data_IF_430073058301
#
_entry.id   IF_430073058301
#
_cell.length_a   1.000
_cell.length_b   1.000
_cell.length_c   1.000
_cell.angle_alpha   90.00
_cell.angle_beta   90.00
_cell.angle_gamma   90.00
#
_symmetry.space_group_name_H-M   'P 1'
#
loop_
_entity.id
_entity.type
_entity.pdbx_description
1 polymer ?
#
# COMPACT_ATOMS: atom_id res chain seq x y z
N UNK A 1 1.46 15.48 -12.01
CA UNK A 1 2.12 16.37 -11.34
C UNK A 1 2.96 15.16 -10.54
N UNK A 2 3.87 15.86 -10.28
CA UNK A 2 5.11 14.63 -9.02
C UNK A 2 4.08 15.36 -7.68
N UNK A 3 4.26 14.08 -6.61
CA UNK A 3 3.47 14.53 -5.54
C UNK A 3 4.82 14.84 -4.93
N UNK A 4 6.08 15.28 -5.16
CA UNK A 4 6.95 15.84 -4.01
C UNK A 4 7.61 17.34 -5.12
N UNK A 5 8.03 18.01 -4.56
CA UNK A 5 8.69 19.38 -5.14
C UNK A 5 10.12 19.38 -5.55
N UNK A 6 10.33 18.99 -7.02
CA UNK A 6 11.84 18.53 -7.67
C UNK A 6 12.49 20.05 -7.53
N UNK A 7 11.77 21.05 -7.42
CA UNK A 7 12.62 22.14 -6.97
C UNK A 7 13.42 22.37 -5.32
N UNK A 8 12.96 21.47 -4.69
CA UNK A 8 12.93 21.69 -3.23
C UNK A 8 14.76 21.08 -3.20
N UNK A 9 15.71 21.65 -2.31
CA UNK A 9 17.03 21.31 -2.99
C UNK A 9 17.35 20.14 -1.81
N UNK A 10 17.90 18.87 -2.11
CA UNK A 10 18.27 17.30 -1.77
C UNK A 10 16.99 16.67 -1.80
N UNK A 11 15.70 16.57 -2.72
CA UNK A 11 14.37 16.01 -2.68
C UNK A 11 14.86 14.42 -2.89
N UNK A 12 15.88 14.11 -3.37
CA UNK A 12 16.25 13.03 -4.10
C UNK A 12 16.31 12.12 -2.79
N UNK A 13 17.16 12.91 -1.61
CA UNK A 13 17.91 12.03 -0.84
C UNK A 13 16.44 11.36 0.31
N UNK A 14 15.57 12.19 0.15
CA UNK A 14 14.16 11.77 1.06
C UNK A 14 13.43 10.76 0.20
N UNK A 15 13.90 10.46 -0.84
CA UNK A 15 12.92 8.92 -1.60
C UNK A 15 13.16 7.78 -1.08
N UNK A 16 13.76 7.10 -0.66
CA UNK A 16 14.22 5.94 -0.03
C UNK A 16 13.51 6.18 1.84
N UNK A 17 13.94 7.26 2.02
CA UNK A 17 13.17 7.03 3.85
C UNK A 17 11.78 7.49 3.87
N UNK A 18 11.02 8.24 2.92
CA UNK A 18 9.86 8.41 2.61
C UNK A 18 9.12 7.32 1.98
N UNK A 19 9.48 6.39 1.50
CA UNK A 19 9.18 5.28 0.38
C UNK A 19 9.23 3.94 1.55
N UNK A 20 10.13 3.96 2.71
CA UNK A 20 10.05 2.91 4.27
C UNK A 20 8.90 3.74 4.50
N UNK A 21 8.35 4.88 5.07
CA UNK A 21 7.30 5.80 6.18
C UNK A 21 6.09 4.80 5.23
N UNK A 22 6.14 5.15 3.85
CA UNK A 22 5.05 5.03 3.27
C UNK A 22 4.58 3.61 3.69
N UNK A 23 5.37 2.58 3.09
CA UNK A 23 5.32 1.22 3.68
C UNK A 23 5.18 0.63 4.84
N UNK A 24 5.35 1.37 5.97
CA UNK A 24 5.48 1.05 7.49
C UNK A 24 3.75 1.64 8.08
N UNK A 25 3.71 3.30 7.30
CA UNK A 25 2.09 3.45 7.39
C UNK A 25 1.10 2.91 6.43
N UNK A 26 1.30 1.96 5.56
CA UNK A 26 0.26 1.14 5.13
C UNK A 26 0.48 -0.23 5.35
N UNK A 27 1.29 -0.65 6.02
CA UNK A 27 1.20 -2.02 6.84
C UNK A 27 0.21 -1.42 8.19
N UNK A 28 0.75 -0.61 9.24
CA UNK A 28 -0.32 -0.23 10.44
C UNK A 28 -1.71 0.26 9.89
N UNK A 29 -1.80 0.53 8.81
CA UNK A 29 -3.30 0.90 8.56
C UNK A 29 -4.10 -0.47 8.45
N UNK A 30 -3.64 -1.56 7.43
CA UNK A 30 -4.37 -2.62 7.79
C UNK A 30 -4.14 -3.10 8.59
N UNK A 31 -3.28 -3.38 9.57
CA UNK A 31 -3.30 -3.74 10.92
C UNK A 31 -4.29 -3.61 11.78
N UNK A 32 -4.51 -2.18 11.70
CA UNK A 32 -5.52 -1.21 12.67
C UNK A 32 -6.76 -1.94 11.96
N UNK A 33 -7.08 -1.84 10.37
CA UNK A 33 -8.52 -2.80 9.72
C UNK A 33 -8.93 -4.11 10.07
N UNK A 34 -7.71 -4.78 10.28
CA UNK A 34 -7.73 -6.19 10.88
C UNK A 34 -8.36 -6.08 12.23
N UNK A 35 -7.46 -5.66 13.43
CA UNK A 35 -7.60 -5.56 14.57
C UNK A 35 -9.47 -5.19 15.10
N UNK A 36 -9.89 -4.07 13.96
CA UNK A 36 -11.46 -3.25 14.17
C UNK A 36 -12.48 -4.59 13.20
N UNK A 37 -11.81 -5.47 12.49
CA UNK A 37 -12.67 -6.31 11.98
C UNK A 37 -12.97 -7.61 12.53
N UNK A 38 -11.94 -7.94 13.66
CA UNK A 38 -11.87 -8.97 14.43
C UNK A 38 -12.77 -8.85 16.11
N UNK A 39 -12.28 -7.74 16.55
CA UNK A 39 -12.00 -7.15 17.55
C UNK A 39 -13.64 -6.50 17.75
N UNK A 40 -13.81 -5.67 16.91
CA UNK A 40 -15.18 -4.75 17.14
C UNK A 40 -16.24 -4.65 15.90
N UNK A 41 -17.06 -5.80 16.14
CA UNK A 41 -18.21 -6.16 15.44
C UNK A 41 -19.11 -5.41 15.02
N UNK A 42 -19.35 -5.11 14.14
CA UNK A 42 -20.54 -3.86 13.63
C UNK A 42 -20.02 -2.33 13.30
N UNK A 43 -18.67 -2.41 13.27
CA UNK A 43 -18.19 -1.08 13.13
C UNK A 43 -17.10 -1.22 10.93
N UNK A 44 -18.10 -2.25 10.35
CA UNK A 44 -17.40 -2.25 9.27
C UNK A 44 -17.47 -1.18 7.75
N UNK A 45 -18.44 0.21 8.40
CA UNK A 45 -18.74 1.59 7.51
C UNK A 45 -17.03 2.39 7.77
N UNK A 46 -16.46 1.96 9.22
CA UNK A 46 -15.16 2.40 9.00
C UNK A 46 -14.34 2.07 8.38
N UNK A 47 -14.18 0.87 8.63
CA UNK A 47 -13.38 -0.40 7.84
C UNK A 47 -13.15 0.03 6.47
N UNK A 48 -14.60 -0.25 5.63
CA UNK A 48 -14.40 0.41 4.32
C UNK A 48 -13.90 1.31 3.84
N UNK A 49 -14.32 2.89 4.80
CA UNK A 49 -13.58 3.79 4.23
C UNK A 49 -12.35 4.12 4.62
N UNK A 50 -11.72 3.81 5.27
CA UNK A 50 -10.08 3.44 5.98
C UNK A 50 -9.64 2.22 4.69
N UNK A 51 -9.92 1.44 4.38
CA UNK A 51 -9.43 0.38 3.16
C UNK A 51 -9.49 1.28 1.85
N UNK A 52 -10.53 1.80 1.67
CA UNK A 52 -10.29 3.18 0.10
C UNK A 52 -9.82 3.86 0.42
N UNK A 53 -9.32 4.55 1.72
CA UNK A 53 -8.25 5.44 1.65
C UNK A 53 -7.05 4.68 1.64
N UNK A 54 -6.68 3.72 2.61
CA UNK A 54 -5.33 2.94 2.17
C UNK A 54 -4.84 2.69 0.78
N UNK A 55 -5.75 2.40 0.24
CA UNK A 55 -5.91 1.82 -1.14
C UNK A 55 -5.05 2.79 -1.86
N UNK A 56 -5.52 4.04 -1.99
CA UNK A 56 -5.11 5.33 -2.52
C UNK A 56 -3.49 5.14 -2.16
N UNK A 57 -3.22 5.27 -0.59
CA UNK A 57 -1.51 5.16 -0.76
C UNK A 57 -0.92 4.35 -1.73
N UNK A 58 -1.39 3.15 -1.71
CA UNK A 58 -0.35 2.65 -3.00
C UNK A 58 0.03 3.58 -4.02
N UNK A 59 -0.52 4.09 -4.65
CA UNK A 59 -0.51 5.15 -5.88
C UNK A 59 0.72 6.17 -5.28
N UNK A 60 1.52 6.51 -4.33
CA UNK A 60 2.06 7.10 -3.57
C UNK A 60 3.22 6.08 -3.68
N UNK A 61 3.40 4.79 -3.24
CA UNK A 61 4.58 3.71 -2.97
C UNK A 61 4.99 3.61 -4.41
N UNK A 62 3.88 3.07 -5.28
CA UNK A 62 4.15 2.82 -6.87
C UNK A 62 5.55 4.24 -7.32
N UNK A 63 4.96 4.83 -6.81
CA UNK A 63 5.63 6.45 -8.06
C UNK A 63 7.25 6.52 -7.28
N UNK A 64 6.69 6.61 -6.01
CA UNK A 64 8.33 6.34 -4.95
C UNK A 64 9.15 5.29 -5.32
N UNK A 65 9.08 4.02 -5.13
CA UNK A 65 9.36 2.89 -5.81
C UNK A 65 10.05 3.07 -7.54
N UNK A 66 9.29 3.51 -8.00
CA UNK A 66 10.02 3.94 -9.79
C UNK A 66 11.06 5.13 -9.50
N UNK A 67 10.87 5.93 -8.94
CA UNK A 67 11.85 7.30 -8.57
C UNK A 67 13.10 6.63 -8.22
N UNK A 68 12.68 5.83 -7.00
CA UNK A 68 14.33 5.62 -6.17
C UNK A 68 14.84 4.63 -7.70
N UNK A 69 14.34 3.62 -8.15
CA UNK A 69 14.90 2.79 -8.98
C UNK A 69 15.34 3.78 -10.49
N UNK A 70 15.34 4.84 -10.70
CA UNK A 70 15.98 5.55 -11.80
C UNK A 70 16.92 6.57 -11.21
N UNK A 71 16.96 6.95 -10.00
CA UNK A 71 17.61 8.04 -9.09
C UNK A 71 19.09 7.26 -8.10
N UNK A 72 18.70 5.95 -7.88
CA UNK A 72 19.49 5.22 -6.87
C UNK A 72 19.34 3.37 -7.30
N UNK A 73 19.66 3.46 -8.51
CA UNK A 73 20.03 2.22 -9.22
C UNK A 73 20.99 1.24 -8.41
N UNK A 74 21.80 1.40 -7.63
CA UNK A 74 22.67 0.68 -6.71
C UNK A 74 22.09 0.33 -5.42
N UNK A 75 20.96 1.02 -5.24
CA UNK A 75 20.44 0.59 -3.68
C UNK A 75 20.24 -0.29 -3.54
N UNK A 76 20.39 -1.07 -2.53
CA UNK A 76 19.67 -2.59 -2.34
C UNK A 76 18.73 -3.33 -2.50
N UNK A 77 17.79 -1.91 -2.52
CA UNK A 77 16.29 -1.87 -2.81
C UNK A 77 16.23 -2.52 -4.14
N UNK A 78 16.84 -1.95 -5.25
CA UNK A 78 16.58 -1.85 -6.68
C UNK A 78 17.60 -3.30 -7.00
N UNK A 79 19.08 -3.24 -6.45
CA UNK A 79 20.50 -3.82 -7.42
C UNK A 79 19.94 -5.15 -7.04
N UNK A 80 18.81 -5.88 -6.38
CA UNK A 80 18.28 -7.24 -5.94
C UNK A 80 17.19 -7.48 -7.09
N UNK A 81 16.92 -6.64 -8.02
CA UNK A 81 15.80 -6.70 -9.15
C UNK A 81 16.18 -6.76 -10.24
N UNK A 82 15.34 -7.72 -10.60
CA UNK A 82 15.86 -7.79 -12.05
C UNK A 82 15.40 -6.52 -13.61
N UNK A 83 16.03 -6.26 -14.27
CA UNK A 83 15.67 -4.57 -15.29
C UNK A 83 14.14 -4.53 -15.41
N UNK A 84 13.87 -3.34 -15.17
CA UNK A 84 12.30 -3.01 -15.80
C UNK A 84 11.40 -3.52 -14.24
N UNK A 85 12.06 -4.11 -13.90
CA UNK A 85 10.70 -4.93 -12.63
C UNK A 85 9.88 -3.53 -11.60
N UNK A 86 10.43 -2.26 -11.39
CA UNK A 86 9.95 -0.80 -10.85
C UNK A 86 8.63 -0.44 -12.07
N UNK A 87 9.33 -0.46 -13.40
CA UNK A 87 8.65 0.02 -14.09
C UNK A 87 7.46 -1.13 -14.97
N UNK A 88 7.03 -2.24 -14.51
CA UNK A 88 6.67 -3.06 -14.93
C UNK A 88 5.87 -3.99 -14.14
N UNK A 89 6.18 -5.09 -12.89
CA UNK A 89 6.19 -5.49 -12.22
C UNK A 89 5.77 -5.10 -10.86
N UNK A 90 6.40 -4.17 -10.31
CA UNK A 90 6.17 -3.52 -8.96
C UNK A 90 4.64 -2.78 -9.31
N UNK A 91 4.42 -1.89 -10.20
CA UNK A 91 3.63 -1.05 -10.13
C UNK A 91 2.16 -2.34 -10.65
N UNK A 92 2.36 -3.26 -11.14
CA UNK A 92 0.74 -4.10 -11.34
C UNK A 92 0.68 -4.80 -10.20
N UNK A 93 1.51 -5.38 -8.97
CA UNK A 93 1.19 -5.84 -7.90
C UNK A 93 0.72 -4.56 -6.98
N UNK A 94 1.20 -3.34 -6.87
CA UNK A 94 0.57 -2.38 -6.43
C UNK A 94 -1.08 -2.21 -6.62
N UNK A 95 -1.25 -1.92 -8.44
CA UNK A 95 -2.73 -1.88 -8.72
C UNK A 95 -3.29 -3.11 -8.60
N UNK A 96 -2.82 -4.06 -8.44
CA UNK A 96 -3.83 -5.83 -7.89
C UNK A 96 -3.89 -5.60 -6.23
N UNK A 97 -2.83 -5.22 -5.65
CA UNK A 97 -3.57 -5.25 -4.07
C UNK A 97 -4.43 -3.97 -3.67
N UNK A 98 -4.41 -2.68 -4.89
CA UNK A 98 -5.55 -1.54 -4.66
C UNK A 98 -6.84 -1.26 -5.07
N UNK A 99 -7.05 -2.95 -6.13
CA UNK A 99 -8.06 -2.72 -6.23
C UNK A 99 -8.74 -4.39 -5.29
N UNK A 100 -7.78 -5.40 -4.76
CA UNK A 100 -7.91 -6.37 -4.12
C UNK A 100 -8.92 -5.11 -2.74
N UNK A 101 -8.13 -4.40 -1.99
CA UNK A 101 -8.87 -3.45 -1.14
C UNK A 101 -9.99 -2.65 -1.36
N UNK A 102 -10.09 -2.48 -2.48
CA UNK A 102 -11.44 -1.65 -3.16
C UNK A 102 -12.40 -2.67 -3.12
N UNK A 103 -12.13 -3.93 -3.07
CA UNK A 103 -12.96 -4.78 -3.38
C UNK A 103 -13.41 -5.61 -1.73
N UNK A 104 -12.64 -5.75 -0.91
CA UNK A 104 -12.97 -5.87 0.47
C UNK A 104 -13.41 -4.82 1.01
N UNK A 105 -13.14 -4.05 0.60
CA UNK A 105 -14.24 -2.37 1.11
C UNK A 105 -15.85 -2.52 0.68
N UNK A 106 -15.83 -2.98 -0.42
CA UNK A 106 -17.26 -3.41 -0.79
C UNK A 106 -18.17 -4.52 -0.43
N UNK A 107 -16.96 -5.45 0.10
CA UNK A 107 -17.52 -6.80 0.37
C UNK A 107 -17.95 -6.78 1.93
N UNK A 108 -17.36 -5.85 3.19
CA UNK A 108 -17.13 -5.43 4.06
C UNK A 108 -18.69 -5.19 4.89
N UNK A 109 -18.94 -4.29 3.55
CA UNK A 109 -20.50 -3.09 3.93
C UNK A 109 -21.30 -4.16 3.19
N UNK A 110 -21.46 -4.85 2.05
CA UNK A 110 -22.95 -5.43 1.83
C UNK A 110 -22.89 -6.79 2.05
N UNK A 111 -21.46 -7.70 3.09
CA UNK A 111 -21.54 -8.44 3.41
C UNK A 111 -20.91 -8.66 4.99
N UNK A 112 -21.82 -7.85 6.01
CA UNK A 112 -21.54 -7.69 7.58
C UNK A 112 -20.81 -8.92 8.26
N UNK A 113 -21.88 -10.19 7.81
CA UNK A 113 -21.17 -11.48 8.18
C UNK A 113 -19.53 -11.87 7.69
N UNK A 114 -19.23 -11.23 6.44
CA UNK A 114 -17.95 -11.38 5.89
C UNK A 114 -16.72 -10.95 6.91
N UNK A 115 -16.68 -10.16 7.79
CA UNK A 115 -15.67 -9.47 8.63
C UNK A 115 -14.70 -10.72 8.93
N UNK A 116 -14.41 -11.73 9.07
CA UNK A 116 -13.78 -12.40 9.33
C UNK A 116 -12.95 -13.27 8.52
N UNK A 117 -13.81 -13.11 7.27
CA UNK A 117 -12.97 -13.71 6.01
C UNK A 117 -12.17 -12.59 5.73
N UNK A 118 -13.02 -11.48 5.50
CA UNK A 118 -12.08 -10.08 4.67
C UNK A 118 -10.84 -9.77 6.08
N UNK A 119 -10.81 -10.14 7.22
CA UNK A 119 -9.69 -9.79 8.05
C UNK A 119 -8.51 -10.52 7.80
N UNK A 120 -9.05 -12.45 7.42
CA UNK A 120 -8.03 -13.36 6.98
C UNK A 120 -7.37 -12.69 5.88
N UNK A 121 -7.82 -12.70 4.82
CA UNK A 121 -7.44 -11.73 3.23
C UNK A 121 -6.69 -10.28 3.58
N UNK A 122 -7.26 -9.86 4.37
CA UNK A 122 -6.13 -8.33 4.72
C UNK A 122 -4.81 -8.86 5.42
N UNK A 123 -4.86 -10.23 6.53
CA UNK A 123 -3.31 -10.83 7.25
C UNK A 123 -2.89 -11.16 5.65
N UNK A 124 -3.38 -12.47 5.00
CA UNK A 124 -2.87 -12.93 4.07
C UNK A 124 -1.77 -11.52 3.08
N UNK A 125 -2.56 -10.60 2.96
CA UNK A 125 -2.21 -9.84 1.81
C UNK A 125 -0.83 -8.74 3.07
N UNK A 126 -1.04 -8.49 3.85
CA UNK A 126 0.07 -8.40 4.86
C UNK A 126 1.52 -9.34 4.91
N UNK A 127 1.33 -10.47 4.85
CA UNK A 127 2.24 -11.45 5.03
C UNK A 127 3.17 -11.43 3.76
N UNK A 128 2.65 -10.88 2.56
CA UNK A 128 3.03 -10.92 1.42
C UNK A 128 3.61 -9.77 0.95
N UNK A 129 3.69 -8.79 1.89
CA UNK A 129 4.62 -7.64 2.02
C UNK A 129 5.60 -7.71 2.60
#
# INVERSE_FOLDING_TARGET
MAWWDSSASGWVYNLVPTYAQEIYRFRIELEGEIDILVNHPGHQHIVSQRLTMTAKSLRKIKILASDISVYFPDNAFVAHRRPGFFQTTFPRLCDFIENTLIELSRTVIHYPHSERSVAWQLQDLLDSI
#
